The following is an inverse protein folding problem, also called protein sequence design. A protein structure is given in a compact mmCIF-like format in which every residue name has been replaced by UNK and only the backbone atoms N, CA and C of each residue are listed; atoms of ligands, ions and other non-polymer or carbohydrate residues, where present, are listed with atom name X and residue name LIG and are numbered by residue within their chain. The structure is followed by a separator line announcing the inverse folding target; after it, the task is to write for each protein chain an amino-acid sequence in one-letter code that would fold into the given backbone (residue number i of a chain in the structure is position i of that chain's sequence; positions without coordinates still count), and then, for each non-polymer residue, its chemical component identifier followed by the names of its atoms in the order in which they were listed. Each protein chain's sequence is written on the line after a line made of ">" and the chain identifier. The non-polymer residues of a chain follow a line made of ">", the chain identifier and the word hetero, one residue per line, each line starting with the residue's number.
data_IF_745729472556
#
_entry.id   IF_745729472556
#
_cell.length_a   1.000
_cell.length_b   1.000
_cell.length_c   1.000
_cell.angle_alpha   90.00
_cell.angle_beta   90.00
_cell.angle_gamma   90.00
#
_symmetry.space_group_name_H-M   'P 1'
#
loop_
_entity.id
_entity.type
_entity.pdbx_description
1 polymer ?
#
# COMPACT_ATOMS: atom_id res chain seq x y z
N UNK A 1 17.50 34.22 5.90
CA UNK A 1 16.49 33.70 6.92
C UNK A 1 16.78 32.10 6.93
N UNK A 2 17.24 31.22 6.14
CA UNK A 2 17.33 30.08 6.18
C UNK A 2 18.91 29.41 6.38
N UNK A 3 20.14 30.86 6.48
CA UNK A 3 20.95 30.33 6.64
C UNK A 3 21.27 29.64 8.11
N UNK A 4 21.06 29.79 8.86
CA UNK A 4 20.77 28.56 10.04
C UNK A 4 20.86 27.74 10.14
N UNK A 5 19.94 26.80 9.37
CA UNK A 5 19.44 25.54 9.14
C UNK A 5 20.07 24.75 8.40
N UNK A 6 21.24 25.01 7.91
CA UNK A 6 22.05 24.10 7.09
C UNK A 6 23.34 23.76 7.87
N UNK A 7 23.78 24.37 9.05
CA UNK A 7 25.00 23.54 9.78
C UNK A 7 24.58 23.02 11.01
N UNK A 8 23.90 22.22 11.09
CA UNK A 8 23.51 20.83 12.14
C UNK A 8 23.76 19.62 11.33
N UNK A 9 24.37 19.26 11.53
CA UNK A 9 24.33 17.34 11.55
C UNK A 9 22.99 17.39 12.19
N UNK A 10 21.79 16.88 11.48
CA UNK A 10 20.42 16.87 12.31
C UNK A 10 20.57 15.42 12.74
N UNK A 11 19.76 14.81 13.80
CA UNK A 11 19.43 13.49 14.60
C UNK A 11 18.96 12.74 12.82
N UNK A 12 18.08 13.12 12.18
CA UNK A 12 17.59 12.41 11.07
C UNK A 12 18.41 12.33 9.73
N UNK A 13 18.76 10.91 9.15
CA UNK A 13 20.03 11.07 8.58
C UNK A 13 19.25 10.99 7.13
N UNK A 14 17.69 10.05 7.27
CA UNK A 14 17.39 10.41 6.50
C UNK A 14 15.56 10.15 6.63
N UNK A 15 14.44 11.52 6.20
CA UNK A 15 13.16 11.11 6.35
C UNK A 15 12.55 10.14 6.03
N UNK A 16 12.91 9.88 4.53
CA UNK A 16 12.13 8.83 3.39
C UNK A 16 11.70 7.84 4.36
N UNK A 17 12.41 6.97 5.23
CA UNK A 17 11.43 5.75 6.40
C UNK A 17 10.90 5.97 7.10
N UNK A 18 10.88 7.41 6.93
CA UNK A 18 10.01 7.95 8.25
C UNK A 18 8.08 8.22 7.92
N UNK A 19 8.22 7.90 6.70
CA UNK A 19 7.02 7.81 5.33
C UNK A 19 6.27 7.20 5.56
N UNK A 20 5.14 7.36 4.82
CA UNK A 20 4.22 6.11 4.34
C UNK A 20 4.42 5.48 3.34
N UNK A 21 4.92 6.06 2.22
CA UNK A 21 5.41 5.61 1.11
C UNK A 21 6.90 4.62 1.07
N UNK A 22 7.21 4.74 1.80
CA UNK A 22 8.82 4.24 2.00
C UNK A 22 8.47 2.27 2.46
N UNK A 23 8.99 1.38 0.74
CA UNK A 23 8.83 0.03 1.35
C UNK A 23 10.03 -0.32 1.92
N UNK A 24 10.03 -0.88 2.80
CA UNK A 24 11.53 -1.55 3.70
C UNK A 24 11.68 -3.03 2.79
N UNK A 25 13.07 -3.32 3.20
CA UNK A 25 13.16 -4.37 2.43
C UNK A 25 12.29 -5.68 2.53
N UNK A 26 12.03 -5.75 4.41
CA UNK A 26 11.32 -6.90 4.45
C UNK A 26 10.18 -6.29 5.31
N UNK A 27 9.13 -6.17 5.20
CA UNK A 27 7.87 -6.12 5.78
C UNK A 27 7.71 -7.20 7.22
N UNK A 28 7.80 -6.71 8.53
CA UNK A 28 7.82 -7.04 9.54
C UNK A 28 6.45 -8.09 9.93
N UNK A 29 6.65 -9.32 10.27
CA UNK A 29 5.56 -10.44 10.91
C UNK A 29 4.72 -10.57 9.72
N UNK A 30 5.03 -10.37 8.19
CA UNK A 30 4.34 -10.54 7.56
C UNK A 30 4.38 -11.48 6.07
N UNK A 31 5.09 -12.52 6.93
CA UNK A 31 5.78 -13.42 5.96
C UNK A 31 4.68 -14.64 5.14
N UNK A 32 3.75 -14.92 6.22
CA UNK A 32 2.53 -15.83 5.39
C UNK A 32 1.85 -15.15 4.47
N UNK A 33 1.47 -13.90 5.18
CA UNK A 33 0.73 -12.72 4.36
C UNK A 33 1.48 -13.07 2.47
N UNK A 34 2.89 -12.65 2.83
CA UNK A 34 3.78 -12.31 1.46
C UNK A 34 3.55 -13.76 0.73
N UNK A 35 3.57 -14.63 1.45
CA UNK A 35 3.65 -15.66 0.64
C UNK A 35 2.48 -16.20 0.12
N UNK A 36 1.49 -16.16 0.82
CA UNK A 36 -0.15 -15.75 0.06
C UNK A 36 -0.45 -15.14 -1.00
N UNK A 37 0.17 -13.96 -0.68
CA UNK A 37 0.07 -13.00 -2.42
C UNK A 37 1.20 -13.21 -3.25
N UNK A 38 2.36 -13.82 -3.18
CA UNK A 38 3.10 -14.53 -4.03
C UNK A 38 2.55 -16.06 -4.29
N UNK A 39 1.80 -16.73 -4.12
CA UNK A 39 1.23 -17.80 -4.49
C UNK A 39 0.11 -17.60 -5.25
N UNK A 40 -0.44 -16.81 -5.12
CA UNK A 40 -2.01 -15.97 -5.79
C UNK A 40 -1.56 -15.69 -7.42
N UNK A 41 -0.81 -14.80 -7.11
CA UNK A 41 0.03 -14.08 -8.37
C UNK A 41 0.74 -14.61 -9.47
N UNK A 42 1.51 -15.93 -8.35
CA UNK A 42 3.24 -16.64 -9.02
C UNK A 42 2.52 -16.87 -10.49
N UNK A 43 1.53 -17.53 -11.10
CA UNK A 43 0.80 -18.15 -12.00
C UNK A 43 1.18 -17.67 -13.28
N UNK A 44 1.30 -15.85 -13.04
CA UNK A 44 0.76 -15.54 -14.02
C UNK A 44 2.36 -15.17 -15.15
N UNK A 45 3.35 -15.93 -14.10
CA UNK A 45 5.18 -15.66 -14.49
C UNK A 45 4.99 -16.27 -15.43
N UNK A 46 4.07 -17.95 -15.83
CA UNK A 46 4.59 -18.76 -16.42
C UNK A 46 3.19 -18.65 -17.57
N UNK A 47 2.63 -17.63 -17.68
CA UNK A 47 1.29 -17.46 -18.40
C UNK A 47 0.31 -18.12 -18.20
N UNK A 48 -0.14 -18.62 -17.19
CA UNK A 48 -1.28 -19.06 -16.32
C UNK A 48 -2.07 -18.39 -15.61
N UNK A 49 -3.49 -18.38 -15.38
CA UNK A 49 -4.05 -17.44 -14.69
C UNK A 49 -4.15 -17.37 -13.22
N UNK A 50 -3.91 -16.50 -12.97
CA UNK A 50 -3.40 -16.29 -11.39
C UNK A 50 -4.71 -15.89 -10.67
N UNK A 51 -4.35 -16.31 -9.62
CA UNK A 51 -5.59 -16.13 -8.29
C UNK A 51 -5.62 -14.55 -8.34
N UNK A 52 -7.46 -13.92 -7.98
CA UNK A 52 -7.84 -12.73 -7.57
C UNK A 52 -7.62 -12.88 -6.50
N UNK A 53 -7.22 -12.10 -5.80
CA UNK A 53 -7.16 -11.11 -3.95
C UNK A 53 -7.96 -10.15 -3.63
N UNK A 54 -8.70 -10.19 -2.13
CA UNK A 54 -9.00 -9.56 -1.60
C UNK A 54 -8.06 -9.08 -0.50
N UNK A 55 -7.32 -8.07 -0.26
CA UNK A 55 -6.66 -7.94 1.01
C UNK A 55 -7.07 -6.55 1.50
N UNK A 56 -7.94 -7.00 2.80
CA UNK A 56 -8.76 -6.54 3.29
C UNK A 56 -7.80 -6.15 4.96
N UNK A 57 -8.53 -5.34 5.56
CA UNK A 57 -8.24 -4.68 6.93
C UNK A 57 -8.03 -3.38 7.75
N UNK A 58 -7.96 -2.89 8.88
CA UNK A 58 -7.76 -1.90 9.37
C UNK A 58 -6.78 -1.30 8.70
N UNK A 59 -7.01 0.39 8.77
CA UNK A 59 -5.63 1.45 8.13
C UNK A 59 -4.69 1.65 8.69
N UNK A 60 -3.13 1.01 8.13
CA UNK A 60 -2.12 1.08 8.38
C UNK A 60 -2.02 -0.22 9.12
N UNK A 61 -2.81 -1.64 8.58
CA UNK A 61 -1.74 -2.54 8.42
C UNK A 61 -0.99 -3.31 7.67
N UNK A 62 -0.38 -2.23 6.75
CA UNK A 62 0.26 -2.30 5.37
C UNK A 62 -0.17 -3.45 4.43
N UNK A 63 -1.56 -3.16 3.90
CA UNK A 63 -1.99 -3.96 2.94
C UNK A 63 -1.38 -3.71 1.55
N UNK A 64 -1.58 -2.19 1.58
CA UNK A 64 -1.05 -1.35 0.29
C UNK A 64 0.82 -2.04 -0.27
N UNK A 65 1.35 -1.46 1.20
CA UNK A 65 2.68 -1.64 1.06
C UNK A 65 3.26 -3.17 1.14
N UNK A 66 2.69 -4.67 0.96
CA UNK A 66 2.67 -5.55 0.72
C UNK A 66 2.26 -5.90 -0.32
N UNK A 67 1.36 -5.45 -1.29
CA UNK A 67 0.84 -6.06 -2.56
C UNK A 67 2.40 -5.01 -3.06
N UNK A 68 3.06 -3.60 -2.85
CA UNK A 68 3.88 -3.25 -3.86
C UNK A 68 5.05 -3.79 -3.79
N UNK A 69 5.25 -4.11 -2.72
CA UNK A 69 6.34 -4.99 -2.29
C UNK A 69 6.55 -6.14 -3.35
N UNK A 70 5.41 -6.94 -3.51
CA UNK A 70 5.06 -8.23 -4.08
C UNK A 70 5.42 -7.96 -5.55
N UNK A 71 4.76 -6.69 -6.53
CA UNK A 71 4.79 -5.84 -7.16
C UNK A 71 6.01 -5.50 -7.74
N UNK A 72 6.70 -4.92 -6.83
CA UNK A 72 8.14 -4.45 -7.07
C UNK A 72 9.30 -5.69 -7.47
N UNK A 73 9.29 -6.89 -6.60
CA UNK A 73 9.84 -7.86 -7.07
C UNK A 73 9.70 -8.59 -8.48
N UNK A 74 8.02 -8.78 -8.50
CA UNK A 74 7.54 -9.04 -9.90
C UNK A 74 8.19 -8.23 -10.83
N UNK A 75 8.46 -6.93 -11.46
CA UNK A 75 8.92 -6.22 -12.02
C UNK A 75 10.29 -6.39 -11.73
N UNK A 76 10.64 -6.66 -11.07
CA UNK A 76 12.64 -6.80 -11.10
C UNK A 76 13.05 -8.22 -11.57
N UNK A 77 12.34 -8.86 -11.47
CA UNK A 77 12.75 -10.62 -11.76
C UNK A 77 11.97 -11.24 -12.91
N UNK A 78 11.24 -10.25 -13.37
CA UNK A 78 10.17 -11.32 -14.68
C UNK A 78 9.65 -10.16 -15.74
N UNK A 79 8.83 -10.50 -16.54
CA UNK A 79 8.02 -9.60 -17.46
C UNK A 79 7.09 -9.80 -17.49
N UNK A 80 6.21 -9.70 -16.20
CA UNK A 80 5.28 -9.30 -15.49
C UNK A 80 4.66 -7.62 -15.80
N UNK A 81 3.68 -7.39 -16.40
CA UNK A 81 3.34 -5.86 -16.02
C UNK A 81 2.85 -5.77 -14.48
N UNK A 82 3.25 -4.73 -14.05
CA UNK A 82 2.25 -4.55 -12.97
C UNK A 82 1.34 -3.01 -12.71
N UNK A 83 0.50 -3.04 -12.27
CA UNK A 83 0.03 -1.29 -12.33
C UNK A 83 -0.92 -1.53 -10.75
N UNK A 84 -0.88 -0.37 -10.02
CA UNK A 84 -1.53 0.25 -9.03
C UNK A 84 -2.14 1.21 -9.24
N UNK A 85 -3.49 1.55 -8.88
CA UNK A 85 -4.57 2.16 -9.09
C UNK A 85 -5.48 2.80 -7.67
N UNK A 86 -5.14 3.89 -7.59
CA UNK A 86 -5.71 4.57 -6.42
C UNK A 86 -7.12 4.15 -6.26
N UNK A 87 -8.22 3.79 -6.01
CA UNK A 87 -9.92 3.92 -6.35
C UNK A 87 -10.41 5.12 -5.49
N UNK A 88 -9.42 6.10 -4.82
CA UNK A 88 -10.17 7.14 -4.63
C UNK A 88 -9.68 8.44 -5.32
N UNK A 89 -8.96 8.38 -5.55
CA UNK A 89 -8.25 9.32 -6.73
C UNK A 89 -9.65 8.57 -8.34
N UNK A 90 -9.13 7.95 -9.21
CA UNK A 90 -10.08 6.87 -10.00
C UNK A 90 -11.56 6.42 -9.42
N UNK A 91 -12.09 7.02 -8.68
CA UNK A 91 -13.80 6.48 -8.17
C UNK A 91 -14.48 5.78 -9.33
N UNK A 92 -14.21 6.50 -10.26
CA UNK A 92 -15.50 5.41 -11.26
C UNK A 92 -15.21 4.74 -12.42
N UNK A 93 -15.39 3.79 -13.10
CA UNK A 93 -15.86 3.06 -14.06
C UNK A 93 -15.02 3.55 -15.57
N UNK A 94 -15.57 4.42 -15.92
CA UNK A 94 -14.42 5.35 -17.04
C UNK A 94 -13.38 6.23 -16.24
N UNK A 95 -12.77 6.84 -15.20
CA UNK A 95 -11.58 7.22 -14.87
C UNK A 95 -10.76 6.20 -14.66
N UNK A 96 -10.88 4.75 -13.96
CA UNK A 96 -10.04 3.75 -13.71
C UNK A 96 -9.78 3.06 -15.02
N UNK A 97 -10.62 2.63 -15.97
CA UNK A 97 -10.67 2.25 -16.52
C UNK A 97 -9.33 2.87 -17.96
N UNK A 98 -9.42 4.37 -17.82
CA UNK A 98 -8.55 5.32 -18.74
C UNK A 98 -7.46 5.07 -18.10
N UNK A 99 -7.15 5.65 -16.82
CA UNK A 99 -6.05 5.41 -15.78
C UNK A 99 -5.07 4.53 -16.25
N UNK A 100 -6.01 2.78 -16.21
CA UNK A 100 -5.45 1.38 -16.45
C UNK A 100 -4.66 1.27 -17.58
N UNK A 101 -5.42 2.03 -18.42
CA UNK A 101 -4.73 2.28 -20.03
C UNK A 101 -3.68 2.95 -20.52
N UNK A 102 -3.34 4.36 -19.83
CA UNK A 102 -2.75 5.37 -19.56
C UNK A 102 -1.31 4.80 -18.55
N UNK A 103 -1.43 3.71 -17.65
CA UNK A 103 -0.12 2.98 -17.17
C UNK A 103 0.43 1.84 -17.73
N UNK A 104 -0.53 1.36 -18.58
CA UNK A 104 -0.13 -0.12 -19.62
C UNK A 104 0.29 0.71 -20.99
N UNK A 105 0.38 2.19 -20.94
CA UNK A 105 1.15 2.73 -22.09
C UNK A 105 0.43 3.26 -23.54
N UNK A 106 -1.03 3.33 -23.13
CA UNK A 106 -1.88 3.39 -24.20
C UNK A 106 -2.11 5.20 -23.91
N UNK A 107 -1.66 6.32 -24.67
CA UNK A 107 -2.38 7.16 -25.14
C UNK A 107 -3.77 7.72 -24.94
N UNK A 108 -4.27 7.41 -23.86
CA UNK A 108 -5.76 8.37 -24.08
C UNK A 108 -5.71 9.24 -23.66
N UNK A 109 -6.82 9.56 -24.17
CA UNK A 109 -6.95 11.16 -23.66
C UNK A 109 -7.86 10.86 -22.38
N UNK A 110 -7.76 11.81 -21.28
CA UNK A 110 -7.92 11.89 -20.05
C UNK A 110 -9.89 12.22 -19.96
N UNK A 111 -10.82 12.36 -21.12
CA UNK A 111 -12.21 12.80 -21.10
C UNK A 111 -12.39 12.26 -22.10
N UNK A 112 -13.75 11.54 -22.68
CA UNK A 112 -14.81 11.29 -22.94
C UNK A 112 -14.66 9.99 -23.91
N UNK A 113 -14.57 9.20 -23.76
CA UNK A 113 -14.28 7.60 -23.98
C UNK A 113 -15.61 7.01 -23.42
N UNK A 114 -16.51 6.14 -23.97
CA UNK A 114 -17.48 5.68 -23.94
C UNK A 114 -16.79 4.21 -22.61
N UNK A 115 -17.63 3.48 -21.97
CA UNK A 115 -16.67 2.57 -21.34
C UNK A 115 -16.56 1.14 -22.09
N UNK A 116 -17.41 0.94 -22.86
CA UNK A 116 -17.44 0.09 -24.06
C UNK A 116 -16.56 0.05 -24.79
N UNK A 117 -15.84 1.36 -25.35
CA UNK A 117 -15.08 1.68 -25.99
C UNK A 117 -12.96 1.76 -25.09
N UNK A 118 -13.59 2.08 -24.10
CA UNK A 118 -12.12 1.74 -23.31
C UNK A 118 -12.28 0.12 -22.48
N UNK A 119 -12.97 -0.36 -22.46
CA UNK A 119 -12.83 -2.16 -22.06
C UNK A 119 -12.43 -2.90 -23.47
N UNK A 120 -12.71 -2.68 -24.93
CA UNK A 120 -12.42 -2.67 -26.14
C UNK A 120 -10.85 -2.59 -26.10
N UNK A 121 -10.28 -1.38 -25.93
CA UNK A 121 -9.11 -1.08 -25.84
C UNK A 121 -8.30 -1.48 -24.90
N UNK A 122 -8.54 -2.10 -23.31
CA UNK A 122 -7.80 -2.48 -22.73
C UNK A 122 -7.32 -4.00 -22.71
N UNK A 123 -8.91 -4.43 -23.43
CA UNK A 123 -7.94 -6.15 -23.63
C UNK A 123 -7.02 -6.13 -24.64
N UNK A 124 -7.30 -5.48 -26.04
CA UNK A 124 -6.09 -5.06 -27.30
C UNK A 124 -4.52 -4.94 -26.78
N UNK A 125 -4.83 -4.33 -25.37
CA UNK A 125 -3.47 -3.69 -24.96
C UNK A 125 -2.96 -4.29 -23.59
N UNK A 126 -4.03 -5.13 -23.47
CA UNK A 126 -3.32 -6.27 -22.22
C UNK A 126 -2.59 -7.14 -23.30
N UNK A 127 -2.87 -8.04 -23.99
CA UNK A 127 -2.55 -8.76 -25.15
C UNK A 127 -1.24 -8.15 -25.68
N UNK A 128 -0.56 -7.14 -25.44
CA UNK A 128 0.89 -6.45 -25.67
C UNK A 128 1.76 -7.00 -24.75
N UNK A 129 1.29 -7.41 -23.45
CA UNK A 129 1.79 -7.67 -22.49
C UNK A 129 2.06 -9.33 -22.11
N UNK A 130 2.99 -9.51 -21.60
CA UNK A 130 3.17 -11.28 -21.39
C UNK A 130 2.04 -11.57 -20.09
N UNK A 131 1.74 -10.89 -19.48
CA UNK A 131 1.26 -10.57 -18.15
C UNK A 131 0.82 -9.70 -17.59
N UNK A 132 -0.29 -9.17 -17.08
CA UNK A 132 -0.48 -7.99 -16.07
C UNK A 132 -1.30 -8.53 -14.71
N UNK A 133 -0.62 -7.77 -13.98
CA UNK A 133 -1.38 -7.56 -12.05
C UNK A 133 -1.45 -6.53 -11.94
N UNK A 134 -3.01 -6.02 -11.72
CA UNK A 134 -3.78 -4.65 -11.01
C UNK A 134 -3.75 -5.07 -9.84
N UNK A 135 -3.83 -3.88 -9.25
CA UNK A 135 -3.71 -3.52 -7.47
C UNK A 135 -4.91 -2.25 -8.19
N UNK A 136 -6.01 -2.50 -6.61
CA UNK A 136 -7.18 -1.66 -6.91
C UNK A 136 -7.09 -1.05 -5.54
N UNK A 137 -6.07 0.01 -5.21
CA UNK A 137 -6.01 0.32 -3.83
C UNK A 137 -7.47 1.21 -3.43
N UNK A 138 -7.62 1.09 -2.25
CA UNK A 138 -9.05 1.78 -1.58
C UNK A 138 -10.22 1.08 -2.61
N UNK A 139 -10.49 -0.35 -3.17
CA UNK A 139 -11.54 -0.54 -3.61
C UNK A 139 -13.12 -0.22 -3.11
N UNK A 140 -13.18 -0.26 -1.79
CA UNK A 140 -13.77 0.38 -1.08
C UNK A 140 -14.58 1.92 -1.64
N UNK A 141 -13.86 2.59 -2.43
CA UNK A 141 -14.11 3.80 -2.75
C UNK A 141 -14.92 4.10 -3.81
N UNK A 142 -14.52 2.88 -5.01
CA UNK A 142 -15.52 2.78 -5.94
C UNK A 142 -16.87 3.12 -5.83
N UNK A 143 -17.59 3.54 -6.99
CA UNK A 143 -18.74 4.35 -7.09
C UNK A 143 -19.69 2.81 -7.61
N UNK A 144 -19.11 1.86 -8.38
CA UNK A 144 -19.60 0.96 -8.62
C UNK A 144 -18.85 -0.13 -8.51
N UNK A 145 -17.97 -0.70 -7.46
CA UNK A 145 -18.09 -2.20 -7.26
C UNK A 145 -17.79 -3.11 -8.40
N UNK A 146 -19.32 -3.58 -8.06
CA UNK A 146 -19.95 -4.87 -9.34
C UNK A 146 -19.64 -4.72 -10.58
N UNK A 147 -19.93 -3.46 -11.28
CA UNK A 147 -19.64 -2.99 -12.51
C UNK A 147 -18.38 -3.17 -12.76
N UNK A 148 -17.34 -3.14 -12.24
CA UNK A 148 -15.75 -3.02 -12.38
C UNK A 148 -15.24 -4.44 -12.03
N UNK A 149 -16.03 -5.15 -11.12
CA UNK A 149 -15.75 -6.53 -11.06
C UNK A 149 -15.99 -7.56 -12.18
N UNK A 150 -16.82 -6.68 -12.83
CA UNK A 150 -17.83 -7.77 -14.13
C UNK A 150 -16.70 -6.97 -15.39
N UNK A 151 -16.36 -5.77 -15.43
CA UNK A 151 -15.78 -5.47 -16.74
C UNK A 151 -14.25 -6.38 -16.67
N UNK A 152 -13.90 -6.65 -15.44
CA UNK A 152 -12.28 -7.22 -15.07
C UNK A 152 -12.37 -8.61 -15.93
N UNK A 153 -13.36 -9.46 -15.31
CA UNK A 153 -13.80 -10.67 -15.70
C UNK A 153 -14.35 -10.46 -17.08
N UNK A 154 -14.66 -9.45 -17.55
CA UNK A 154 -15.37 -9.78 -19.29
C UNK A 154 -13.53 -9.37 -19.72
N UNK A 155 -12.80 -8.27 -19.49
CA UNK A 155 -11.46 -8.76 -20.18
C UNK A 155 -10.79 -9.55 -19.91
N UNK A 156 -10.67 -10.40 -18.84
CA UNK A 156 -9.67 -11.50 -18.75
C UNK A 156 -10.17 -12.80 -19.35
N UNK A 157 -11.66 -12.86 -20.00
CA UNK A 157 -12.32 -13.73 -20.13
C UNK A 157 -12.25 -13.65 -21.59
N UNK A 158 -12.17 -12.28 -22.33
CA UNK A 158 -11.50 -12.40 -24.28
C UNK A 158 -10.05 -12.09 -24.58
N UNK A 159 -9.08 -11.79 -23.27
CA UNK A 159 -7.81 -11.55 -23.49
C UNK A 159 -6.96 -12.85 -23.91
N UNK A 160 -6.15 -13.03 -24.02
CA UNK A 160 -5.47 -14.15 -25.16
C UNK A 160 -4.07 -14.80 -23.52
N UNK A 161 -3.67 -13.08 -22.88
CA UNK A 161 -2.77 -12.98 -21.71
C UNK A 161 -3.26 -13.16 -20.60
N UNK A 162 -3.07 -13.81 -19.53
CA UNK A 162 -3.38 -13.85 -18.13
C UNK A 162 -3.63 -12.55 -17.23
N UNK A 163 -4.42 -12.35 -16.91
CA UNK A 163 -4.51 -10.53 -15.78
C UNK A 163 -4.97 -11.51 -14.27
N UNK A 164 -4.45 -10.82 -13.28
CA UNK A 164 -4.21 -10.97 -11.70
C UNK A 164 -5.01 -9.77 -11.41
N UNK A 165 -5.99 -9.78 -10.50
CA UNK A 165 -6.53 -8.27 -9.72
C UNK A 165 -6.72 -8.63 -8.54
N UNK A 166 -6.19 -7.74 -7.85
CA UNK A 166 -5.60 -7.78 -6.11
C UNK A 166 -6.53 -6.32 -5.80
N UNK A 167 -7.84 -6.77 -5.05
CA UNK A 167 -8.47 -5.58 -4.30
C UNK A 167 -7.92 -5.21 -3.39
N UNK A 168 -7.62 -4.14 -2.83
CA UNK A 168 -7.15 -3.54 -1.40
C UNK A 168 -8.41 -2.76 -0.48
N UNK A 169 -8.95 -3.00 0.63
CA UNK A 169 -9.82 -2.51 1.38
C UNK A 169 -9.93 -2.77 2.70
N UNK A 170 -10.44 -1.32 3.41
CA UNK A 170 -10.29 -1.15 4.33
C UNK A 170 -11.44 -2.01 4.73
N UNK A 171 -11.99 -2.34 4.35
CA UNK A 171 -13.79 -2.76 4.42
C UNK A 171 -13.46 -4.41 4.51
N UNK A 172 -14.12 -4.94 5.37
CA UNK A 172 -14.25 -6.74 5.09
C UNK A 172 -15.15 -6.84 3.45
N UNK A 173 -14.93 -8.43 3.28
CA UNK A 173 -15.47 -8.56 2.03
C UNK A 173 -17.24 -8.44 2.21
N UNK A 174 -18.02 -8.40 3.75
CA UNK A 174 -19.10 -8.68 3.18
C UNK A 174 -20.44 -6.77 3.32
N UNK A 175 -18.73 -5.85 3.65
CA UNK A 175 -19.28 -4.60 3.44
C UNK A 175 -19.06 -3.90 2.04
N UNK A 176 -18.50 -4.79 0.99
CA UNK A 176 -18.01 -4.22 -0.28
C UNK A 176 -19.89 -4.80 -0.94
N UNK A 177 -19.68 -3.48 -2.02
CA UNK A 177 -21.08 -3.21 -2.96
C UNK A 177 -21.22 -4.28 -4.00
N UNK A 178 -20.36 -5.96 -3.68
CA UNK A 178 -20.32 -7.09 -4.50
C UNK A 178 -21.42 -7.93 -4.45
N UNK A 179 -22.55 -7.79 -5.10
CA UNK A 179 -23.44 -9.09 -5.37
C UNK A 179 -23.21 -10.12 -5.73
N UNK A 180 -23.87 -11.13 -5.31
CA UNK A 180 -23.65 -12.55 -5.65
C UNK A 180 -22.82 -13.03 -6.86
N UNK A 181 -23.58 -12.31 -8.12
CA UNK A 181 -22.97 -12.85 -9.22
C UNK A 181 -21.69 -12.08 -9.42
N UNK A 182 -21.31 -10.91 -9.01
CA UNK A 182 -20.04 -9.98 -9.41
C UNK A 182 -18.98 -10.68 -8.51
N UNK A 183 -19.31 -11.52 -7.03
CA UNK A 183 -18.39 -12.29 -6.43
C UNK A 183 -17.67 -13.34 -7.05
N UNK A 184 -19.09 -13.93 -7.94
CA UNK A 184 -18.70 -15.72 -8.11
C UNK A 184 -17.71 -15.25 -9.26
N UNK A 185 -18.21 -14.33 -10.20
CA UNK A 185 -17.54 -13.91 -11.49
C UNK A 185 -16.01 -14.03 -10.87
N UNK A 186 -15.96 -12.66 -10.25
CA UNK A 186 -14.32 -12.27 -9.82
C UNK A 186 -13.65 -13.52 -9.63
N UNK A 187 -14.63 -14.03 -8.65
CA UNK A 187 -13.92 -15.67 -8.40
C UNK A 187 -12.64 -14.99 -6.91
N UNK A 188 -12.57 -14.42 -6.60
CA UNK A 188 -11.35 -13.75 -5.43
C UNK A 188 -11.17 -14.25 -4.36
N UNK A 189 -10.01 -14.26 -3.32
CA UNK A 189 -9.97 -15.19 -2.24
C UNK A 189 -9.90 -14.13 -1.19
N UNK A 190 -10.09 -14.11 -0.33
CA UNK A 190 -10.10 -13.22 0.97
C UNK A 190 -8.43 -13.14 1.44
N UNK A 191 -7.58 -12.36 1.76
CA UNK A 191 -6.63 -12.26 2.90
C UNK A 191 -6.90 -10.94 3.68
N UNK A 192 -7.17 -11.31 4.97
CA UNK A 192 -7.06 -10.41 6.14
C UNK A 192 -5.98 -10.46 6.93
N UNK A 193 -5.66 -8.65 6.70
CA UNK A 193 -4.68 -8.13 7.50
C UNK A 193 -4.87 -7.70 9.15
N UNK A 194 -4.66 -9.08 10.26
CA UNK A 194 -4.86 -8.02 11.69
C UNK A 194 -3.83 -6.56 11.53
N UNK A 195 -4.69 -5.99 13.05
CA UNK A 195 -3.61 -4.92 13.19
C UNK A 195 -2.49 -5.43 13.86
N UNK A 196 -1.02 -4.49 13.74
CA UNK A 196 -0.32 -5.42 14.34
C UNK A 196 -0.32 -5.07 15.71
N UNK A 197 0.51 -5.88 16.51
CA UNK A 197 0.91 -6.15 18.13
C UNK A 197 1.52 -5.17 18.45
N UNK A 198 1.89 -4.91 19.41
CA UNK A 198 2.82 -4.29 20.23
C UNK A 198 4.19 -4.24 20.10
N UNK A 199 4.32 -5.81 19.92
CA UNK A 199 5.51 -6.35 19.64
C UNK A 199 6.15 -5.80 18.01
N UNK A 200 5.22 -6.03 17.49
CA UNK A 200 4.88 -5.92 15.67
C UNK A 200 5.57 -4.52 15.43
N UNK A 201 4.85 -3.46 16.28
CA UNK A 201 5.03 -2.13 16.28
C UNK A 201 6.62 -1.85 16.75
N UNK A 202 6.70 -2.33 17.48
CA UNK A 202 8.13 -2.13 18.17
C UNK A 202 9.28 -2.56 17.46
N UNK A 203 9.09 -3.98 16.48
CA UNK A 203 10.29 -4.31 15.42
C UNK A 203 10.21 -3.57 14.11
N UNK A 204 8.96 -2.65 14.17
CA UNK A 204 8.64 -1.48 12.52
C UNK A 204 9.73 -0.67 13.19
N UNK A 205 9.16 -0.13 14.32
CA UNK A 205 10.10 0.87 14.58
C UNK A 205 11.63 1.23 14.44
N UNK A 206 12.29 -0.36 15.17
CA UNK A 206 13.60 0.01 15.37
C UNK A 206 14.04 -0.31 13.75
N UNK A 207 13.30 -0.74 12.84
CA UNK A 207 13.63 -0.96 11.52
C UNK A 207 13.40 0.10 10.66
N UNK A 208 12.59 1.19 11.23
CA UNK A 208 12.99 2.35 10.43
C UNK A 208 13.71 3.20 11.22
N UNK A 209 13.84 3.15 12.34
CA UNK A 209 15.32 4.02 12.99
C UNK A 209 16.39 3.59 12.94
N UNK A 210 16.81 2.55 12.10
CA UNK A 210 18.24 2.30 11.64
C UNK A 210 18.29 2.84 10.44
N UNK A 211 17.10 2.80 9.53
CA UNK A 211 17.22 3.24 8.34
C UNK A 211 17.40 4.81 8.47
N UNK A 212 16.17 5.50 9.59
CA UNK A 212 15.96 7.05 9.35
C UNK A 212 17.35 7.56 9.66
N UNK A 213 17.94 7.17 11.28
CA UNK A 213 18.61 7.83 12.35
C UNK A 213 20.51 7.67 12.17
N UNK A 214 20.89 8.37 13.04
CA UNK A 214 22.49 8.23 13.21
C UNK A 214 22.03 7.34 14.51
N UNK A 215 23.00 6.17 15.32
CA UNK A 215 23.15 5.35 15.71
C UNK A 215 23.36 5.99 17.27
N UNK A 216 22.27 5.22 18.23
CA UNK A 216 21.89 5.96 19.43
C UNK A 216 21.09 6.88 19.66
N UNK A 217 20.60 7.45 18.88
CA UNK A 217 19.87 8.66 18.42
C UNK A 217 18.11 8.54 19.12
N UNK A 218 17.94 7.30 18.53
CA UNK A 218 16.29 6.85 19.27
C UNK A 218 16.71 5.43 20.61
N UNK A 219 16.45 5.98 21.62
CA UNK A 219 16.04 4.62 22.86
C UNK A 219 15.17 3.82 22.77
N UNK A 220 15.32 2.35 23.09
CA UNK A 220 14.91 1.80 23.14
C UNK A 220 13.30 1.75 23.95
N UNK A 221 13.37 2.67 25.25
CA UNK A 221 12.29 2.98 25.35
C UNK A 221 11.23 4.30 25.03
N UNK A 222 12.07 5.14 23.86
CA UNK A 222 10.99 5.78 23.22
C UNK A 222 10.14 5.07 22.01
N UNK A 223 10.69 4.16 21.54
CA UNK A 223 10.39 3.20 20.67
C UNK A 223 9.04 2.33 21.57
N UNK A 224 9.45 2.06 22.70
CA UNK A 224 8.68 1.05 23.17
C UNK A 224 7.32 2.33 23.96
N UNK A 225 7.40 3.14 23.98
CA UNK A 225 6.59 3.87 24.26
C UNK A 225 5.39 4.91 23.17
N UNK A 226 6.06 5.06 22.04
CA UNK A 226 5.06 5.08 20.86
C UNK A 226 4.73 3.38 20.68
N UNK A 227 5.30 2.38 20.54
CA UNK A 227 4.25 1.35 20.75
C UNK A 227 3.05 0.86 21.56
N UNK A 228 3.52 1.25 22.46
CA UNK A 228 2.47 1.17 23.97
C UNK A 228 1.52 2.35 23.57
N UNK A 229 1.31 3.77 22.97
CA UNK A 229 0.51 4.28 22.78
C UNK A 229 -0.27 3.99 21.64
N UNK A 230 0.37 3.69 20.57
CA UNK A 230 -0.48 3.25 19.42
C UNK A 230 -1.52 2.18 19.51
N UNK A 231 -0.68 0.77 19.82
CA UNK A 231 -0.97 -0.28 20.19
C UNK A 231 -2.60 0.00 21.07
N UNK A 232 -2.50 0.78 22.02
CA UNK A 232 -3.94 1.31 22.73
C UNK A 232 -5.11 2.12 21.90
N UNK A 233 -4.67 2.76 21.44
CA UNK A 233 -5.82 3.12 20.18
C UNK A 233 -6.32 2.24 19.20
N UNK A 234 -5.54 2.33 17.88
CA UNK A 234 -6.06 1.38 17.05
C UNK A 234 -4.65 0.66 15.81
N UNK A 235 -3.97 0.96 16.58
CA UNK A 235 -2.79 0.05 16.04
C UNK A 235 -2.38 0.40 14.25
N UNK A 236 -2.10 1.92 14.54
CA UNK A 236 -2.13 2.12 12.88
C UNK A 236 -0.41 2.61 13.01
N UNK A 237 0.09 1.89 12.15
CA UNK A 237 1.48 2.17 12.08
C UNK A 237 2.36 3.38 11.88
N UNK A 238 1.17 3.96 10.92
CA UNK A 238 1.33 5.23 10.56
C UNK A 238 1.30 6.57 11.28
N UNK A 239 0.56 6.13 12.41
CA UNK A 239 0.69 6.96 13.55
C UNK A 239 1.90 6.36 14.88
N UNK A 240 2.35 5.56 14.28
CA UNK A 240 3.48 5.13 15.26
C UNK A 240 4.84 6.35 14.27
N UNK A 241 4.59 6.06 13.13
CA UNK A 241 5.77 6.54 12.43
C UNK A 241 5.95 8.29 11.87
N UNK A 242 4.58 8.59 12.17
CA UNK A 242 4.36 10.25 12.72
C UNK A 242 4.66 10.45 13.97
N UNK A 243 4.05 10.13 15.22
CA UNK A 243 4.70 10.31 16.63
C UNK A 243 6.24 10.56 16.60
N UNK A 244 7.14 9.56 16.16
CA UNK A 244 8.53 9.05 15.65
C UNK A 244 9.26 10.73 15.22
N UNK A 245 8.44 10.83 14.03
CA UNK A 245 8.74 11.63 13.14
C UNK A 245 8.88 13.15 13.72
N UNK A 246 7.64 13.51 14.81
CA UNK A 246 7.44 14.52 15.51
C UNK A 246 8.33 14.47 16.64
N UNK A 247 8.25 13.83 17.25
CA UNK A 247 9.76 13.37 18.05
C UNK A 247 10.86 13.98 18.04
N UNK A 248 11.21 13.51 16.84
CA UNK A 248 13.19 14.04 16.36
C UNK A 248 12.51 15.55 16.09
N UNK A 249 11.54 15.81 14.95
CA UNK A 249 11.94 17.29 14.90
C UNK A 249 11.98 18.66 15.98
N UNK A 250 11.10 17.72 17.31
CA UNK A 250 11.17 18.30 18.68
C UNK A 250 12.42 18.47 18.86
N UNK A 251 13.21 17.01 18.99
CA UNK A 251 14.53 17.04 19.66
C UNK A 251 15.55 18.25 18.49
N UNK A 252 15.90 18.37 17.24
CA UNK A 252 16.69 18.78 16.97
C UNK A 252 16.14 20.36 17.09
N UNK A 253 14.98 20.95 17.05
CA UNK A 253 14.66 22.02 17.39
C UNK A 253 14.89 22.38 18.84
N UNK A 254 15.09 21.92 19.54
CA UNK A 254 15.41 21.84 21.05
C UNK A 254 16.93 21.77 21.25
N UNK A 255 17.75 21.35 20.19
CA UNK A 255 19.49 21.08 20.39
C UNK A 255 19.26 20.03 20.81
N UNK A 256 18.89 18.76 21.04
CA UNK A 256 19.21 17.72 21.83
C UNK A 256 19.65 16.66 21.08
N UNK A 257 20.64 16.26 21.39
CA UNK A 257 21.49 14.87 20.81
C UNK A 257 20.98 13.99 20.49
N UNK A 258 19.68 13.57 21.25
CA UNK A 258 19.04 12.30 21.09
C UNK A 258 17.51 12.94 21.36
N UNK A 259 16.44 11.91 20.90
CA UNK A 259 15.75 11.84 21.02
C UNK A 259 14.52 10.65 22.46
N UNK A 260 14.35 11.91 23.56
CA UNK A 260 14.10 11.44 24.74
C UNK A 260 12.32 10.91 24.77
N UNK A 261 12.28 10.39 26.05
CA UNK A 261 10.65 10.22 26.23
C UNK A 261 10.34 11.50 26.54
N UNK A 262 10.70 12.83 27.08
CA UNK A 262 9.90 14.03 26.66
C UNK A 262 9.38 14.44 25.33
N UNK A 263 10.21 14.39 24.78
CA UNK A 263 9.57 15.04 23.12
C UNK A 263 8.87 13.85 22.46
N UNK A 264 8.96 12.21 22.69
CA UNK A 264 7.54 11.81 22.56
C UNK A 264 6.39 12.19 23.50
N UNK A 265 6.63 12.18 24.84
CA UNK A 265 5.38 12.11 25.62
C UNK A 265 4.90 13.78 24.86
N UNK A 266 5.38 14.62 24.58
CA UNK A 266 4.55 16.19 23.76
C UNK A 266 3.91 15.69 22.50
N UNK A 267 5.14 14.87 22.07
CA UNK A 267 4.31 14.04 20.87
C UNK A 267 3.11 13.66 20.70
N UNK A 268 2.83 12.86 21.44
CA UNK A 268 1.56 11.91 21.98
C UNK A 268 0.66 13.18 22.57
N UNK A 269 0.76 13.55 23.23
CA UNK A 269 -0.03 14.97 23.78
C UNK A 269 -0.93 15.94 22.71
N UNK A 270 0.02 16.18 21.88
CA UNK A 270 -0.04 17.13 20.60
C UNK A 270 -1.39 16.16 19.72
N UNK A 271 -1.24 15.13 19.41
CA UNK A 271 -1.80 13.97 18.73
C UNK A 271 -3.06 13.89 19.33
N UNK A 272 -3.20 14.08 20.45
CA UNK A 272 -4.46 14.27 21.16
C UNK A 272 -5.37 14.85 21.51
N UNK A 273 -4.79 16.49 20.86
CA UNK A 273 -5.54 17.28 21.07
C UNK A 273 -6.11 18.04 19.89
#
# INVERSE_FOLDING_TARGET
>A
MFEHISDRTGLIRSEAPLTTDYSPPSPVNRAQELDRIVDAVGPVTQRRQPENLLVYGPAGTGKTLLVDHVFSKMEDETRVTTVSINCWQYNTRSSLLTELLIQLGYPAPRKGKPVDALLAKLQQWIDKHRGVLIALDEFDQLTDQAAVAYDFQEVNDAADNPIGVLMISNQPPTALELNARSRSRLAYHALELSPYSKQDLIEILHQRVDAAFHDDVVTNEAIERIAAAVATQNSDCRDALTLLRRAARQAEQDGADAVSLTHITQSIDHARS
#
